data_IF_127459738961
#
_entry.id   IF_127459738961
#
_cell.length_a   1.000
_cell.length_b   1.000
_cell.length_c   1.000
_cell.angle_alpha   90.00
_cell.angle_beta   90.00
_cell.angle_gamma   90.00
#
_symmetry.space_group_name_H-M   'P 1'
#
loop_
_entity.id
_entity.type
_entity.pdbx_description
1 polymer ?
#
# COMPACT_ATOMS: atom_id res chain seq x y z
N UNK A 1 15.22 -2.92 16.93
CA UNK A 1 14.54 -2.17 18.19
C UNK A 1 13.83 -1.53 18.26
N UNK A 2 14.10 0.14 17.61
CA UNK A 2 13.55 1.02 17.80
C UNK A 2 12.27 1.23 16.51
N UNK A 3 12.62 0.66 15.46
CA UNK A 3 11.94 -0.15 14.46
C UNK A 3 10.52 -0.78 14.92
N UNK A 4 10.51 -1.45 15.90
CA UNK A 4 9.51 -2.37 16.13
C UNK A 4 8.65 -2.12 17.30
N UNK A 5 9.40 -0.33 18.40
CA UNK A 5 8.52 0.27 18.92
C UNK A 5 7.94 1.41 17.78
N UNK A 6 8.07 1.71 17.41
CA UNK A 6 7.24 2.30 16.22
C UNK A 6 6.01 2.01 15.80
N UNK A 7 6.50 0.70 14.78
CA UNK A 7 5.22 -0.12 14.36
C UNK A 7 3.98 -0.85 15.39
N UNK A 8 4.35 -0.14 16.78
CA UNK A 8 3.08 -0.82 18.03
C UNK A 8 1.72 0.66 17.84
N UNK A 9 2.46 1.94 16.95
CA UNK A 9 0.88 2.54 16.55
C UNK A 9 0.72 2.53 15.11
N UNK A 10 1.15 1.08 14.86
CA UNK A 10 0.32 0.57 12.92
C UNK A 10 0.24 -0.94 13.58
N UNK A 11 -0.34 -1.12 13.90
CA UNK A 11 -1.08 -2.79 13.88
C UNK A 11 -1.36 -2.69 12.60
N UNK A 12 -1.69 -2.59 11.40
CA UNK A 12 -2.12 -3.07 10.06
C UNK A 12 -0.57 -2.23 9.14
N UNK A 13 0.23 -1.56 9.96
CA UNK A 13 1.70 -0.87 8.83
C UNK A 13 2.63 -1.75 9.15
N UNK A 14 2.85 -2.71 9.59
CA UNK A 14 4.37 -3.66 9.65
C UNK A 14 3.94 -3.87 7.80
N UNK A 15 5.29 -3.22 7.92
CA UNK A 15 5.69 -3.11 6.60
C UNK A 15 6.54 -4.55 5.78
N UNK A 16 6.00 -5.30 4.81
CA UNK A 16 6.43 -6.25 4.39
C UNK A 16 6.64 -5.91 2.92
N UNK A 17 7.95 -7.33 2.25
CA UNK A 17 8.68 -6.58 1.28
C UNK A 17 8.83 -8.28 0.30
N UNK A 18 8.83 -8.28 -1.00
CA UNK A 18 9.00 -9.19 -1.94
C UNK A 18 9.95 -8.82 -2.73
N UNK A 19 11.09 -9.75 -3.46
CA UNK A 19 11.33 -9.54 -4.55
C UNK A 19 10.11 -10.02 -5.72
N UNK A 20 10.06 -8.78 -6.86
CA UNK A 20 9.74 -8.70 -7.61
C UNK A 20 9.88 -8.74 -9.32
N UNK A 21 9.09 -9.45 -10.29
CA UNK A 21 9.37 -10.03 -11.42
C UNK A 21 8.74 -8.61 -12.10
N UNK A 22 8.91 -7.76 -12.46
CA UNK A 22 8.12 -6.42 -13.17
C UNK A 22 8.00 -5.12 -12.70
N UNK A 23 8.97 -4.81 -11.80
CA UNK A 23 9.53 -3.70 -11.71
C UNK A 23 9.23 -3.35 -9.75
N UNK A 24 9.78 -2.01 -9.55
CA UNK A 24 10.15 -1.66 -8.10
C UNK A 24 8.85 -0.70 -7.97
N UNK A 25 8.32 -0.61 -6.23
CA UNK A 25 7.13 -0.18 -6.42
C UNK A 25 6.53 -0.30 -4.52
N UNK A 26 5.52 0.17 -4.18
CA UNK A 26 4.74 -0.25 -3.37
C UNK A 26 2.94 -0.53 -3.59
N UNK A 27 2.82 -1.68 -2.91
CA UNK A 27 1.33 -2.20 -2.96
C UNK A 27 0.56 -1.78 -1.82
N UNK A 28 -0.21 -0.92 -1.52
CA UNK A 28 -1.31 -0.81 -0.70
C UNK A 28 -2.82 -1.14 -1.42
N UNK A 29 -3.58 -1.91 0.15
CA UNK A 29 -4.68 -1.74 0.20
C UNK A 29 -5.41 -0.98 1.37
N UNK A 30 -6.69 -0.68 1.13
CA UNK A 30 -7.24 0.27 2.00
C UNK A 30 -8.91 -0.51 1.75
N UNK A 31 -9.37 -0.80 3.51
CA UNK A 31 -10.58 -1.05 3.73
C UNK A 31 -11.24 0.06 3.75
N UNK A 32 -12.40 1.00 3.08
CA UNK A 32 -13.50 2.09 3.13
C UNK A 32 -14.11 1.90 4.28
N UNK A 33 -15.18 3.07 5.12
CA UNK A 33 -15.91 2.87 5.91
C UNK A 33 -17.45 2.07 5.52
N UNK A 34 -17.01 2.19 4.38
CA UNK A 34 -18.36 1.68 3.05
C UNK A 34 -18.62 0.05 3.49
N UNK A 35 -17.00 -0.27 3.56
CA UNK A 35 -16.91 -1.94 3.81
C UNK A 35 -16.09 -2.09 2.15
N UNK A 36 -15.52 -1.69 1.34
CA UNK A 36 -15.48 -1.72 0.37
C UNK A 36 -13.61 -1.43 0.19
N UNK A 37 -13.37 -2.51 -0.20
CA UNK A 37 -11.41 -2.54 -0.54
C UNK A 37 -10.95 -1.95 -1.89
N UNK A 38 -9.85 -1.10 -2.14
CA UNK A 38 -9.16 -0.69 -3.02
C UNK A 38 -7.90 -0.65 -2.81
N UNK A 39 -7.07 -1.44 -3.89
CA UNK A 39 -6.13 -1.59 -4.33
C UNK A 39 -5.02 -0.52 -5.19
N UNK A 40 -4.07 -0.88 -4.84
CA UNK A 40 -3.14 0.80 -5.07
C UNK A 40 -1.76 0.28 -5.49
N UNK A 41 -1.35 0.60 -6.42
CA UNK A 41 0.34 -0.01 -6.84
C UNK A 41 0.67 1.36 -7.19
N UNK A 42 1.77 2.07 -6.31
CA UNK A 42 2.77 3.54 -6.46
C UNK A 42 3.88 2.68 -7.21
N UNK A 43 4.01 2.75 -9.03
CA UNK A 43 4.98 2.47 -9.71
C UNK A 43 6.55 3.47 -8.95
N UNK A 44 7.79 2.93 -8.73
CA UNK A 44 9.14 3.64 -8.84
C UNK A 44 9.26 4.91 -9.82
N UNK A 45 8.62 5.03 -11.31
CA UNK A 45 7.97 5.91 -11.87
C UNK A 45 7.17 6.96 -11.46
N UNK A 46 6.44 6.93 -10.34
CA UNK A 46 5.49 7.55 -10.11
C UNK A 46 4.15 7.46 -10.57
N UNK A 47 4.02 6.31 -11.28
CA UNK A 47 2.90 6.03 -11.79
C UNK A 47 1.91 5.11 -11.09
N UNK A 48 0.41 5.46 -10.45
CA UNK A 48 -0.44 4.65 -9.65
C UNK A 48 -1.55 3.84 -10.54
N UNK A 49 -0.97 3.01 -10.52
CA UNK A 49 -2.51 2.18 -10.54
C UNK A 49 -3.33 1.74 -9.45
N UNK A 50 -4.66 2.21 -10.31
CA UNK A 50 -5.63 2.15 -8.85
C UNK A 50 -6.78 1.42 -9.70
N UNK A 51 -7.27 0.35 -8.77
CA UNK A 51 -8.14 -0.98 -8.41
C UNK A 51 -8.00 -1.57 -9.84
N UNK A 52 -6.77 -1.91 -10.36
CA UNK A 52 -6.82 -2.85 -11.40
C UNK A 52 -6.14 -4.17 -10.96
N UNK A 53 -7.00 -4.83 -10.75
CA UNK A 53 -6.74 -6.36 -9.81
C UNK A 53 -5.97 -7.14 -10.29
N UNK A 54 -6.00 -7.33 -11.99
CA UNK A 54 -5.01 -8.81 -12.72
C UNK A 54 -3.68 -7.79 -12.33
N UNK A 55 -3.51 -6.19 -12.65
CA UNK A 55 -2.29 -5.58 -12.61
C UNK A 55 -1.89 -5.97 -11.73
N UNK A 56 -2.08 -6.01 -10.49
CA UNK A 56 -1.95 -5.62 -8.75
C UNK A 56 -1.44 -6.91 -8.67
N UNK A 57 -2.60 -8.56 -8.82
CA UNK A 57 -2.32 -9.37 -8.74
C UNK A 57 -1.04 -10.16 -9.06
N UNK A 58 -0.58 -9.42 -10.57
CA UNK A 58 0.09 -10.03 -11.39
C UNK A 58 1.76 -9.78 -10.89
N UNK A 59 2.04 -8.68 -9.93
CA UNK A 59 2.98 -7.94 -9.07
C UNK A 59 3.48 -8.94 -8.03
N UNK A 60 1.78 -8.69 -7.65
CA UNK A 60 2.06 -9.31 -5.52
C UNK A 60 1.64 -10.56 -5.80
N UNK A 61 2.03 -11.26 -6.36
CA UNK A 61 1.76 -12.81 -6.41
C UNK A 61 3.09 -13.27 -5.81
N UNK A 62 2.51 -14.49 -4.91
CA UNK A 62 3.95 -14.95 -4.17
C UNK A 62 3.94 -16.55 -4.38
N UNK A 63 4.98 -17.18 -4.45
CA UNK A 63 5.05 -18.77 -4.19
C UNK A 63 5.67 -18.83 -2.45
N UNK A 64 5.40 -19.64 -1.93
CA UNK A 64 6.27 -20.16 -0.90
C UNK A 64 7.82 -19.81 -0.68
N UNK A 65 8.18 -20.17 -1.92
CA UNK A 65 9.72 -19.90 -2.19
C UNK A 65 9.95 -18.17 -2.83
N UNK A 66 9.29 -17.83 -3.09
CA UNK A 66 9.78 -16.24 -3.13
C UNK A 66 10.09 -15.39 -2.47
N UNK A 67 11.10 -14.70 -2.16
CA UNK A 67 12.05 -14.55 -1.17
C UNK A 67 11.41 -12.98 -0.80
N UNK A 68 11.71 -13.01 0.68
CA UNK A 68 11.43 -11.85 1.06
C UNK A 68 12.09 -10.47 1.43
N UNK A 69 12.14 -9.86 1.14
CA UNK A 69 13.19 -8.48 0.64
C UNK A 69 12.43 -7.70 0.92
N UNK A 70 13.66 -6.67 2.04
CA UNK A 70 13.00 -5.15 2.47
C UNK A 70 14.20 -4.49 2.02
N UNK A 71 14.13 -3.96 0.58
CA UNK A 71 15.18 -3.18 0.26
C UNK A 71 14.59 -1.63 -0.35
N UNK A 72 13.02 -1.24 0.16
CA UNK A 72 13.10 -0.10 -0.09
C UNK A 72 12.95 0.84 1.43
N UNK A 73 13.51 2.13 1.35
CA UNK A 73 13.70 2.95 2.63
C UNK A 73 12.50 2.88 3.14
N UNK A 74 12.22 2.95 4.31
CA UNK A 74 11.01 3.35 5.16
C UNK A 74 10.28 4.47 4.72
N UNK A 75 11.10 5.49 4.53
CA UNK A 75 10.96 6.92 4.07
C UNK A 75 10.43 7.01 2.89
N UNK A 76 11.16 5.91 1.56
CA UNK A 76 10.58 6.04 0.41
C UNK A 76 9.45 5.60 0.70
N UNK A 77 8.84 4.37 1.35
CA UNK A 77 8.22 3.26 0.99
C UNK A 77 6.66 4.73 1.46
N UNK A 78 6.97 5.49 2.91
CA UNK A 78 6.04 6.20 3.31
C UNK A 78 5.65 7.42 2.70
N UNK A 79 6.98 7.79 1.98
CA UNK A 79 6.66 8.98 1.00
C UNK A 79 5.49 8.23 -0.24
N UNK A 80 5.55 7.01 -1.01
CA UNK A 80 4.35 6.74 -2.15
C UNK A 80 3.31 6.77 -1.38
N UNK A 81 2.82 6.14 0.03
CA UNK A 81 1.85 5.88 0.83
C UNK A 81 0.98 6.97 1.00
N UNK A 82 1.60 8.35 1.45
CA UNK A 82 1.45 9.32 1.58
C UNK A 82 0.41 10.46 0.34
N UNK A 83 1.27 9.93 -0.62
CA UNK A 83 0.76 10.06 -2.09
C UNK A 83 -0.46 9.65 -2.73
N UNK A 84 -0.30 8.15 -2.49
CA UNK A 84 -1.55 7.31 -2.34
C UNK A 84 -2.69 7.74 -1.23
N UNK A 85 -2.39 8.28 -0.27
CA UNK A 85 -3.42 8.75 0.55
C UNK A 85 -3.82 10.31 0.22
N UNK A 86 -2.89 10.70 -0.27
CA UNK A 86 -3.56 12.16 -0.42
C UNK A 86 -3.87 12.80 -1.46
N UNK A 87 -3.88 11.37 -2.81
CA UNK A 87 -4.40 11.75 -4.15
C UNK A 87 -5.99 10.56 -4.44
N UNK A 88 -5.64 9.55 -4.28
CA UNK A 88 -6.35 8.70 -4.52
C UNK A 88 -7.43 7.81 -3.68
N UNK A 89 -6.85 8.15 -2.67
CA UNK A 89 -7.70 7.63 -1.41
C UNK A 89 -8.77 8.69 -0.56
N UNK A 90 -7.99 9.55 -0.64
CA UNK A 90 -8.95 11.34 -0.25
C UNK A 90 -9.83 11.38 -1.35
N UNK A 91 -9.61 11.45 -2.70
CA UNK A 91 -10.66 11.32 -3.74
C UNK A 91 -11.87 10.58 -3.54
N UNK A 92 -11.23 9.06 -3.35
CA UNK A 92 -12.65 7.78 -3.22
C UNK A 92 -13.75 8.74 -1.26
N UNK A 93 -12.59 8.79 -0.78
CA UNK A 93 -13.43 9.63 0.55
C UNK A 93 -14.55 10.61 -0.10
N UNK A 94 -13.99 11.35 -0.88
CA UNK A 94 -15.04 12.24 -1.58
C UNK A 94 -16.03 12.08 -2.51
N UNK A 95 -15.82 11.02 -2.97
CA UNK A 95 -16.97 10.62 -3.99
C UNK A 95 -17.79 9.77 -2.96
N UNK A 96 -17.61 9.60 -1.54
CA UNK A 96 -18.46 8.66 -0.93
C UNK A 96 -19.30 9.45 -0.35
N UNK A 97 -19.19 11.18 -0.30
CA UNK A 97 -19.36 11.82 0.56
C UNK A 97 -19.53 11.59 2.29
N UNK A 98 -18.96 10.70 2.31
CA UNK A 98 -18.62 10.31 3.57
C UNK A 98 -18.06 11.71 4.97
N UNK A 99 -18.88 11.83 5.84
CA UNK A 99 -18.32 12.61 7.20
C UNK A 99 -16.82 12.97 7.39
N UNK A 100 -15.96 13.73 7.47
CA UNK A 100 -14.59 13.79 7.60
C UNK A 100 -13.77 13.29 8.49
N UNK A 101 -14.52 13.08 9.39
CA UNK A 101 -14.21 11.98 10.88
C UNK A 101 -13.85 10.65 10.29
N UNK A 102 -14.11 10.22 9.52
CA UNK A 102 -14.67 8.63 8.85
C UNK A 102 -12.91 8.31 8.09
N UNK A 103 -12.51 7.46 8.12
CA UNK A 103 -10.93 7.39 7.84
C UNK A 103 -11.14 5.86 7.30
N UNK A 104 -10.21 5.58 6.22
CA UNK A 104 -10.10 4.38 5.50
C UNK A 104 -8.74 3.54 6.11
N UNK A 105 -9.03 2.07 6.57
CA UNK A 105 -8.09 1.20 7.36
C UNK A 105 -7.24 0.87 5.94
N UNK A 106 -5.92 1.17 6.53
CA UNK A 106 -5.24 0.09 5.66
C UNK A 106 -4.54 -0.84 6.09
N UNK A 107 -4.83 -2.17 5.24
CA UNK A 107 -5.23 -3.25 5.54
C UNK A 107 -3.86 -4.20 5.39
N UNK A 108 -3.29 -3.58 4.09
CA UNK A 108 -1.98 -4.39 3.74
C UNK A 108 -1.07 -3.23 2.71
N UNK A 109 -0.04 -3.22 3.15
CA UNK A 109 1.32 -2.53 2.43
C UNK A 109 2.49 -3.30 2.20
N UNK A 110 2.46 -3.33 1.04
CA UNK A 110 4.15 -4.09 0.48
C UNK A 110 4.67 -3.71 -0.29
N UNK A 111 6.49 -3.29 0.34
CA UNK A 111 7.49 -3.20 -0.92
C UNK A 111 7.41 -4.45 -2.11
N UNK A 112 7.65 -4.22 -3.14
CA UNK A 112 8.18 -5.03 -4.49
C UNK A 112 9.54 -4.26 -5.03
N UNK A 113 10.21 -5.18 -5.02
CA UNK A 113 11.80 -4.63 -5.03
C UNK A 113 12.11 -5.67 -6.36
#
# INVERSE_FOLDING_TARGET
>A
PQAIDSARHFPNRIFSGKQGTGGRGAFFCYRFPNGIVKWYLHRENGEILEDKLDACFSLIQCTPETPRLISLLPDALYEQMRKVEETCVARYLRDLQLPSDQKPTLVCCMGIS
#
